data_IF_731518242124
#
_entry.id   IF_731518242124
#
_cell.length_a   1.000
_cell.length_b   1.000
_cell.length_c   1.000
_cell.angle_alpha   90.00
_cell.angle_beta   90.00
_cell.angle_gamma   90.00
#
_symmetry.space_group_name_H-M   'P 1'
#
loop_
_entity.id
_entity.type
_entity.pdbx_description
1 polymer ?
#
# COMPACT_ATOMS: atom_id res chain seq x y z
N UNK A 1 -3.66 -18.34 -4.97
CA UNK A 1 -2.95 -16.88 -4.70
C UNK A 1 -3.74 -16.00 -5.15
N UNK A 2 -3.92 -15.54 -4.07
CA UNK A 2 -4.88 -14.16 -4.63
C UNK A 2 -3.37 -13.09 -4.67
N UNK A 3 -3.50 -12.16 -5.50
CA UNK A 3 -2.21 -11.84 -5.54
C UNK A 3 -2.33 -10.35 -4.90
N UNK A 4 -0.76 -9.48 -4.50
CA UNK A 4 -0.70 -8.83 -3.25
C UNK A 4 -1.52 -7.67 -3.50
N UNK A 5 -2.21 -7.22 -2.67
CA UNK A 5 -3.06 -5.88 -2.62
C UNK A 5 -1.82 -4.54 -3.51
N UNK A 6 -0.62 -4.84 -3.03
CA UNK A 6 0.45 -3.90 -4.27
C UNK A 6 0.71 -3.85 -5.17
N UNK A 7 0.09 -5.09 -5.78
CA UNK A 7 0.18 -6.12 -7.18
C UNK A 7 -0.26 -5.32 -7.88
N UNK A 8 -1.89 -5.17 -7.62
CA UNK A 8 -3.24 -4.80 -8.01
C UNK A 8 -2.99 -3.64 -8.37
N UNK A 9 -2.54 -2.84 -7.42
CA UNK A 9 -2.27 -1.11 -7.57
C UNK A 9 -1.25 -0.91 -8.29
N UNK A 10 -0.18 -1.72 -8.49
CA UNK A 10 0.75 -0.93 -9.38
C UNK A 10 0.46 -1.45 -10.50
N UNK A 11 0.16 -2.61 -10.79
CA UNK A 11 -0.17 -2.43 -12.47
C UNK A 11 -1.50 -1.62 -12.43
N UNK A 12 -2.05 -1.06 -11.67
CA UNK A 12 -2.89 -0.14 -12.43
C UNK A 12 -2.01 1.30 -12.52
N UNK A 13 -1.32 1.51 -12.12
CA UNK A 13 -0.22 2.87 -12.14
C UNK A 13 0.18 2.62 -13.47
N UNK A 14 0.80 1.50 -13.95
CA UNK A 14 1.36 1.15 -14.86
C UNK A 14 0.20 1.42 -16.46
N UNK A 15 -1.00 1.03 -15.82
CA UNK A 15 -2.01 0.79 -16.93
C UNK A 15 -2.69 1.97 -17.07
N UNK A 16 -2.86 3.08 -15.78
CA UNK A 16 -2.88 4.21 -16.58
C UNK A 16 -1.88 5.17 -17.15
N UNK A 17 -0.58 4.99 -16.78
CA UNK A 17 0.49 5.24 -17.71
C UNK A 17 0.50 4.87 -18.68
N UNK A 18 0.18 3.90 -19.45
CA UNK A 18 0.04 3.12 -20.71
C UNK A 18 -1.10 3.83 -21.81
N UNK A 19 -1.85 4.09 -21.02
CA UNK A 19 -3.04 5.00 -21.95
C UNK A 19 -3.11 6.53 -22.16
N UNK A 20 -2.39 7.10 -20.84
CA UNK A 20 -1.88 8.43 -21.34
C UNK A 20 -0.59 8.23 -22.24
N UNK A 21 0.20 7.53 -22.40
CA UNK A 21 0.89 7.61 -23.31
C UNK A 21 0.83 7.21 -25.20
N UNK A 22 -0.68 6.39 -24.60
CA UNK A 22 -1.23 6.07 -26.09
C UNK A 22 -2.75 7.49 -26.29
N UNK A 23 -2.43 8.20 -25.34
CA UNK A 23 -3.72 9.79 -25.35
C UNK A 23 -5.02 9.03 -25.61
N UNK A 24 -5.20 7.62 -24.94
CA UNK A 24 -6.40 7.13 -24.72
C UNK A 24 -7.10 7.28 -23.36
N UNK A 25 -6.24 7.84 -22.33
CA UNK A 25 -6.60 8.75 -21.09
C UNK A 25 -6.26 9.77 -20.87
N UNK A 26 -6.82 11.18 -20.65
CA UNK A 26 -6.44 12.33 -19.85
C UNK A 26 -5.72 11.98 -18.77
N UNK A 27 -4.58 13.54 -18.54
CA UNK A 27 -3.74 13.54 -17.41
C UNK A 27 -4.71 14.06 -16.14
N UNK A 28 -5.45 14.29 -16.08
CA UNK A 28 -7.36 14.64 -15.43
C UNK A 28 -7.54 13.74 -15.06
N UNK A 29 -7.71 12.55 -15.42
CA UNK A 29 -8.10 11.37 -15.21
C UNK A 29 -6.91 10.13 -14.63
N UNK A 30 -6.40 10.39 -14.45
CA UNK A 30 -5.21 10.12 -14.15
C UNK A 30 -4.47 9.90 -12.17
N UNK A 31 -5.44 8.95 -11.95
CA UNK A 31 -5.30 8.89 -10.37
C UNK A 31 -4.67 7.86 -9.54
N UNK A 32 -4.18 7.03 -10.11
CA UNK A 32 -3.34 5.59 -9.73
C UNK A 32 -2.30 6.14 -9.13
N UNK A 33 -1.98 6.95 -9.61
CA UNK A 33 -0.13 7.20 -9.19
C UNK A 33 -0.18 8.39 -8.19
N UNK A 34 -1.35 8.63 -7.99
CA UNK A 34 -1.63 10.17 -6.78
C UNK A 34 -2.26 9.40 -6.10
N UNK A 35 -2.75 8.30 -5.65
CA UNK A 35 -3.46 7.33 -4.74
C UNK A 35 -2.48 6.11 -4.30
N UNK A 36 -1.96 5.94 -5.10
CA UNK A 36 -0.92 4.43 -4.47
C UNK A 36 0.70 4.88 -5.35
N UNK A 37 1.18 6.32 -4.36
CA UNK A 37 2.21 6.58 -5.00
C UNK A 37 3.72 5.35 -4.70
N UNK A 38 4.54 4.94 -4.93
CA UNK A 38 5.39 4.06 -4.84
C UNK A 38 6.03 3.81 -3.12
N UNK A 39 5.89 4.90 -3.05
CA UNK A 39 6.64 5.03 -1.61
C UNK A 39 4.97 4.14 -0.67
N UNK A 40 3.79 4.47 -0.94
CA UNK A 40 2.85 3.83 -0.03
C UNK A 40 3.18 2.14 -0.15
N UNK A 41 2.95 1.98 -2.08
CA UNK A 41 3.06 0.55 -1.96
C UNK A 41 4.55 0.01 -1.69
N UNK A 42 5.62 0.33 -1.47
CA UNK A 42 6.63 -0.03 -1.21
C UNK A 42 7.00 -0.40 0.43
N UNK A 43 6.41 0.64 1.23
CA UNK A 43 6.46 0.89 2.54
C UNK A 43 4.92 -0.34 3.38
N UNK A 44 4.36 -0.31 1.96
CA UNK A 44 2.57 -1.40 2.58
C UNK A 44 3.55 -2.45 2.37
N UNK A 45 4.08 -3.13 1.01
CA UNK A 45 5.05 -4.33 0.85
C UNK A 45 5.80 -4.84 2.06
N UNK A 46 6.59 -3.50 2.82
CA UNK A 46 7.56 -4.20 3.77
C UNK A 46 6.85 -4.52 5.15
N UNK A 47 5.70 -3.93 5.06
CA UNK A 47 4.92 -4.22 6.29
C UNK A 47 3.97 -5.52 6.19
N UNK A 48 3.49 -5.78 5.23
CA UNK A 48 3.06 -7.15 4.76
C UNK A 48 4.00 -8.22 4.86
N UNK A 49 5.18 -7.80 4.09
CA UNK A 49 6.50 -9.23 4.34
C UNK A 49 6.72 -9.02 5.49
N UNK A 50 7.31 -8.25 6.51
CA UNK A 50 7.01 -8.48 7.73
C UNK A 50 6.27 -9.29 8.76
N UNK A 51 5.21 -8.91 8.65
CA UNK A 51 3.97 -9.97 9.07
C UNK A 51 4.10 -11.26 8.94
N UNK A 52 4.51 -11.82 7.39
CA UNK A 52 4.35 -13.07 6.60
C UNK A 52 5.16 -13.65 7.28
N UNK A 53 6.59 -13.06 7.40
CA UNK A 53 7.94 -13.65 8.01
C UNK A 53 7.77 -14.00 9.34
N UNK A 54 7.14 -12.63 10.57
CA UNK A 54 6.49 -12.72 11.73
C UNK A 54 5.43 -14.47 12.22
N UNK A 55 4.47 -14.50 11.08
CA UNK A 55 3.92 -15.67 11.28
C UNK A 55 4.86 -16.83 10.82
N UNK A 56 6.03 -16.93 10.37
CA UNK A 56 6.21 -17.95 9.99
C UNK A 56 7.01 -18.43 10.56
N UNK A 57 7.41 -17.37 11.57
CA UNK A 57 8.57 -17.99 12.66
C UNK A 57 8.09 -18.12 14.18
N UNK A 58 6.06 -18.52 14.00
CA UNK A 58 5.75 -19.03 15.28
C UNK A 58 5.69 -20.40 15.33
N UNK A 59 5.39 -21.13 16.30
CA UNK A 59 5.81 -22.93 16.32
C UNK A 59 4.54 -22.85 16.82
N UNK A 60 3.51 -23.30 16.47
CA UNK A 60 2.33 -23.43 16.70
C UNK A 60 1.49 -22.50 18.10
N UNK A 61 1.15 -21.67 17.31
CA UNK A 61 0.91 -20.19 17.85
C UNK A 61 -0.77 -20.24 18.69
N UNK A 62 -0.83 -19.34 19.28
CA UNK A 62 -2.37 -19.20 20.10
C UNK A 62 -2.99 -18.52 19.47
N UNK A 63 -4.40 -18.34 19.57
CA UNK A 63 -5.11 -17.31 18.49
C UNK A 63 -4.53 -16.13 19.13
N UNK A 64 -4.08 -15.76 20.41
CA UNK A 64 -3.68 -14.68 20.79
C UNK A 64 -2.68 -14.16 20.21
N UNK A 65 -1.47 -14.76 20.11
CA UNK A 65 -0.27 -14.74 19.37
C UNK A 65 -0.68 -14.03 17.66
N UNK A 66 -1.79 -15.03 17.35
CA UNK A 66 -1.93 -14.15 15.66
C UNK A 66 -2.74 -13.10 15.99
N UNK A 67 -3.60 -12.88 17.05
CA UNK A 67 -4.13 -11.94 17.00
C UNK A 67 -3.40 -10.47 17.08
N UNK A 68 -2.36 -10.78 17.97
CA UNK A 68 -1.23 -9.91 18.34
C UNK A 68 -0.42 -9.51 16.89
N UNK A 69 -0.25 -10.39 16.09
CA UNK A 69 0.84 -9.89 14.93
C UNK A 69 0.04 -9.51 13.95
N UNK A 70 -1.64 -9.38 13.66
CA UNK A 70 -2.21 -8.70 12.66
C UNK A 70 -2.67 -7.71 13.24
N UNK A 71 -2.82 -7.37 14.72
CA UNK A 71 -3.01 -5.96 15.25
C UNK A 71 -1.56 -4.97 14.79
N UNK A 72 -0.61 -5.41 15.21
CA UNK A 72 0.89 -4.90 14.47
C UNK A 72 0.57 -4.62 13.36
N UNK A 73 0.57 -5.56 12.01
CA UNK A 73 0.01 -5.36 10.66
C UNK A 73 -0.80 -4.05 10.43
N UNK A 74 -1.96 -3.93 10.97
CA UNK A 74 -2.98 -3.35 11.51
C UNK A 74 -2.25 -1.87 11.47
N UNK A 75 -1.59 -1.77 12.76
CA UNK A 75 -1.16 -0.48 13.47
C UNK A 75 -0.30 0.08 11.96
N UNK A 76 0.65 -0.69 11.68
CA UNK A 76 1.69 -0.74 10.71
C UNK A 76 1.20 0.37 9.49
N UNK A 77 0.13 -0.27 8.71
CA UNK A 77 -0.56 0.13 7.60
C UNK A 77 -0.98 1.36 7.63
N UNK A 78 -1.95 1.23 9.08
CA UNK A 78 -2.47 3.33 9.26
C UNK A 78 -1.29 3.88 9.40
N UNK A 79 -0.67 3.49 10.38
CA UNK A 79 0.69 4.54 10.06
C UNK A 79 1.24 5.12 8.92
N UNK A 80 1.14 3.97 8.12
CA UNK A 80 1.69 4.30 6.35
C UNK A 80 0.68 5.48 5.86
N UNK A 81 -0.63 4.92 6.50
CA UNK A 81 -1.75 5.60 5.66
C UNK A 81 -1.32 7.17 6.35
N UNK A 82 -1.77 7.41 7.48
CA UNK A 82 -1.58 8.57 8.45
C UNK A 82 -0.46 9.34 7.69
N UNK A 83 0.96 9.04 7.63
CA UNK A 83 2.03 9.68 7.03
C UNK A 83 2.00 10.11 5.61
N UNK A 84 1.87 9.34 4.38
CA UNK A 84 0.94 9.91 3.54
C UNK A 84 0.03 10.86 3.16
N UNK A 85 -1.08 11.15 3.99
CA UNK A 85 -2.08 12.15 4.27
C UNK A 85 -1.49 13.41 4.80
N UNK A 86 -0.70 13.23 5.22
CA UNK A 86 0.10 14.12 6.15
C UNK A 86 1.28 15.12 5.48
N UNK A 87 1.72 14.48 4.63
CA UNK A 87 2.43 15.05 3.34
C UNK A 87 1.63 15.42 2.24
N UNK A 88 0.46 14.97 2.28
CA UNK A 88 -0.36 15.77 1.51
C UNK A 88 -0.85 17.10 1.60
N UNK A 89 -1.25 16.96 2.55
CA UNK A 89 -1.59 18.77 3.53
C UNK A 89 -0.94 19.76 3.76
N UNK A 90 0.09 19.67 3.14
CA UNK A 90 1.45 20.68 3.30
C UNK A 90 1.46 21.66 2.00
N UNK A 91 0.67 21.07 0.79
CA UNK A 91 0.56 22.16 -0.57
C UNK A 91 -1.00 22.31 -0.95
N UNK A 92 -1.41 23.00 -0.08
CA UNK A 92 -2.68 24.07 -0.47
C UNK A 92 -3.20 25.11 0.74
N UNK A 93 -2.50 26.16 0.26
CA UNK A 93 -2.50 27.55 0.47
C UNK A 93 -2.92 28.77 -0.48
N UNK A 94 -3.28 29.34 -0.87
CA UNK A 94 -3.86 30.41 0.22
C UNK A 94 -5.47 30.40 0.55
#
# INVERSE_FOLDING_TARGET
>A
MTDSPSKHWRDGVVEEARKLAASTLNVEDTFMANLYPATLLDATDEALSSFETGLRTLRSPSDDEVLAAVERAVLALNAINELLRCGHRSGDGP
#
